data_IF_341575348493
#
_entry.id   IF_341575348493
#
_cell.length_a   1.000
_cell.length_b   1.000
_cell.length_c   1.000
_cell.angle_alpha   90.00
_cell.angle_beta   90.00
_cell.angle_gamma   90.00
#
_symmetry.space_group_name_H-M   'P 1'
#
loop_
_entity.id
_entity.type
_entity.pdbx_description
1 polymer ?
#
# COMPACT_ATOMS: atom_id res chain seq x y z
N UNK A 1 -18.21 -0.24 -6.69
CA UNK A 1 -17.98 -0.67 -7.06
C UNK A 1 -16.91 -1.40 -6.65
N UNK A 2 -16.37 -2.64 -6.56
CA UNK A 2 -15.59 -3.29 -5.95
C UNK A 2 -14.10 -3.10 -6.72
N UNK A 3 -12.94 -2.19 -5.67
CA UNK A 3 -11.49 -1.50 -6.05
C UNK A 3 -10.64 -3.35 -6.12
N UNK A 4 -10.46 -3.65 -7.11
CA UNK A 4 -8.89 -5.02 -7.09
C UNK A 4 -7.90 -4.26 -7.43
N UNK A 5 -7.28 -3.57 -6.59
CA UNK A 5 -5.85 -3.12 -6.67
C UNK A 5 -4.39 -4.82 -6.80
N UNK A 6 -4.00 -4.19 -8.09
CA UNK A 6 -2.88 -5.31 -8.40
C UNK A 6 -1.80 -4.69 -8.14
N UNK A 7 -1.05 -5.80 -6.96
CA UNK A 7 0.66 -4.96 -7.08
C UNK A 7 1.37 -5.98 -8.15
N UNK A 8 1.90 -4.61 -8.95
CA UNK A 8 2.78 -5.29 -9.85
C UNK A 8 3.82 -4.83 -9.98
N UNK A 9 5.22 -5.85 -10.40
CA UNK A 9 6.15 -5.90 -10.63
C UNK A 9 6.72 -5.19 -12.07
N UNK A 10 7.26 -4.15 -12.32
CA UNK A 10 7.33 -2.87 -13.54
C UNK A 10 6.11 -2.48 -14.12
N UNK A 11 6.29 -2.54 -15.36
CA UNK A 11 5.27 -2.24 -16.85
C UNK A 11 4.78 -3.56 -17.05
N UNK A 12 5.45 -4.53 -17.01
CA UNK A 12 5.47 -5.81 -18.18
C UNK A 12 3.75 -6.86 -17.77
N UNK A 13 3.66 -6.81 -17.01
CA UNK A 13 1.89 -7.69 -16.72
C UNK A 13 0.62 -6.04 -17.02
N UNK A 14 1.13 -4.83 -16.39
CA UNK A 14 -0.06 -4.11 -16.49
C UNK A 14 -0.97 -3.86 -17.79
N UNK A 15 -1.29 -4.05 -19.02
CA UNK A 15 -1.85 -4.35 -20.08
C UNK A 15 -2.62 -5.35 -19.63
N UNK A 16 -2.12 -6.82 -19.12
CA UNK A 16 -2.64 -8.12 -19.10
C UNK A 16 -3.44 -8.01 -17.94
N UNK A 17 -3.36 -7.17 -16.49
CA UNK A 17 -3.73 -7.41 -15.15
C UNK A 17 -4.77 -6.22 -15.49
N UNK A 18 -4.66 -5.25 -16.57
CA UNK A 18 -6.07 -4.36 -16.83
C UNK A 18 -7.06 -4.72 -17.76
N UNK A 19 -6.36 -5.81 -18.48
CA UNK A 19 -7.54 -6.41 -19.48
C UNK A 19 -8.17 -7.37 -18.59
N UNK A 20 -7.92 -8.02 -17.36
CA UNK A 20 -8.35 -8.98 -16.55
C UNK A 20 -9.35 -8.42 -15.53
N UNK A 21 -9.08 -6.96 -15.36
CA UNK A 21 -10.45 -6.29 -14.48
C UNK A 21 -9.69 -5.70 -13.41
N UNK A 22 -8.44 -5.63 -13.42
CA UNK A 22 -7.69 -4.65 -12.27
C UNK A 22 -8.36 -3.61 -12.72
N UNK A 23 -8.30 -2.37 -11.52
CA UNK A 23 -8.87 -1.08 -11.84
C UNK A 23 -8.19 -0.06 -10.67
N UNK A 24 -7.31 -0.55 -9.61
CA UNK A 24 -6.19 0.00 -9.45
C UNK A 24 -4.56 -0.58 -9.58
N UNK A 25 -3.81 0.06 -9.90
CA UNK A 25 -2.10 -0.43 -9.57
C UNK A 25 -1.55 -0.14 -8.63
N UNK A 26 -0.68 -0.71 -7.52
CA UNK A 26 0.47 -0.66 -7.04
C UNK A 26 1.98 -0.81 -7.64
N UNK A 27 2.29 -0.10 -7.89
CA UNK A 27 3.54 -0.05 -8.58
C UNK A 27 4.55 -0.62 -8.33
N UNK A 28 5.35 -1.44 -8.39
CA UNK A 28 6.65 -1.52 -7.23
C UNK A 28 7.89 -2.52 -8.44
N UNK A 29 9.05 -2.31 -8.11
CA UNK A 29 10.18 -3.31 -8.37
C UNK A 29 9.98 -4.09 -6.91
N UNK A 30 10.61 -5.26 -7.90
CA UNK A 30 11.55 -6.38 -6.36
C UNK A 30 10.61 -6.40 -5.58
N UNK A 31 9.30 -7.46 -5.91
CA UNK A 31 8.13 -7.94 -5.24
C UNK A 31 8.78 -8.87 -4.77
N UNK A 32 10.04 -9.56 -4.82
CA UNK A 32 10.97 -10.71 -4.13
C UNK A 32 11.09 -10.32 -2.71
N UNK A 33 11.29 -9.09 -2.17
CA UNK A 33 11.49 -8.43 -1.06
C UNK A 33 10.42 -7.58 -0.31
N UNK A 34 9.27 -7.44 -0.93
CA UNK A 34 7.79 -7.27 -0.55
C UNK A 34 7.43 -5.54 -1.67
N UNK A 35 8.57 -5.38 -2.69
CA UNK A 35 8.31 -4.14 -3.24
C UNK A 35 9.32 -3.27 -3.06
N UNK A 36 9.84 -2.64 -3.54
CA UNK A 36 10.64 -1.49 -3.62
C UNK A 36 10.10 -0.40 -4.79
N UNK A 37 10.78 1.08 -4.40
CA UNK A 37 10.61 1.94 -5.46
C UNK A 37 10.93 1.69 -6.96
N UNK A 38 10.02 1.63 -7.94
CA UNK A 38 10.39 1.79 -9.14
C UNK A 38 11.39 2.86 -9.96
N UNK A 39 12.01 2.64 -11.06
CA UNK A 39 12.83 3.19 -11.79
C UNK A 39 12.09 4.38 -12.35
N UNK A 40 12.55 5.48 -12.40
CA UNK A 40 12.32 6.95 -12.83
C UNK A 40 11.08 6.51 -14.55
N UNK A 41 12.00 5.84 -15.66
CA UNK A 41 11.76 5.18 -16.80
C UNK A 41 10.40 4.66 -16.51
N UNK A 42 10.34 3.48 -15.68
CA UNK A 42 8.90 2.83 -15.00
C UNK A 42 7.98 3.35 -14.72
N UNK A 43 8.03 4.36 -14.15
CA UNK A 43 7.15 5.31 -13.25
C UNK A 43 6.82 6.13 -14.40
N UNK A 44 7.25 6.66 -15.09
CA UNK A 44 6.93 7.15 -16.59
C UNK A 44 5.73 6.64 -17.74
N UNK A 45 6.57 5.67 -18.12
CA UNK A 45 5.47 4.76 -19.33
C UNK A 45 4.30 4.21 -18.26
N UNK A 46 4.57 4.04 -17.24
CA UNK A 46 3.28 4.12 -16.70
C UNK A 46 2.12 4.91 -16.63
N UNK A 47 2.93 5.70 -16.19
CA UNK A 47 1.33 7.01 -16.10
C UNK A 47 0.94 7.40 -17.39
N UNK A 48 1.62 7.07 -18.18
CA UNK A 48 1.17 7.31 -19.49
C UNK A 48 -0.05 6.50 -20.11
N UNK A 49 0.43 5.16 -20.09
CA UNK A 49 -0.89 4.09 -19.68
C UNK A 49 -1.68 4.31 -19.10
N UNK A 50 -1.26 4.39 -17.57
CA UNK A 50 -2.48 4.89 -16.63
C UNK A 50 -3.53 5.97 -17.11
N UNK A 51 -3.14 6.86 -17.65
CA UNK A 51 -4.12 8.16 -18.08
C UNK A 51 -5.00 7.78 -19.24
N UNK A 52 -3.80 7.25 -20.52
CA UNK A 52 -4.61 6.55 -21.81
C UNK A 52 -6.00 5.74 -20.86
N UNK A 53 -5.66 5.08 -20.11
CA UNK A 53 -6.78 4.25 -19.73
C UNK A 53 -7.60 4.69 -18.56
N UNK A 54 -7.64 5.43 -17.97
CA UNK A 54 -8.27 6.04 -16.67
C UNK A 54 -7.85 4.41 -15.68
N UNK A 55 -7.16 4.60 -15.08
CA UNK A 55 -6.52 3.55 -14.25
C UNK A 55 -5.85 3.77 -13.09
N UNK A 56 -6.21 4.39 -11.79
CA UNK A 56 -5.30 5.17 -10.94
C UNK A 56 -4.13 4.30 -10.57
N UNK A 57 -2.81 4.90 -10.07
CA UNK A 57 -1.42 4.16 -9.90
C UNK A 57 -1.13 4.70 -8.53
N UNK A 58 -0.71 3.76 -7.35
CA UNK A 58 0.06 4.24 -6.16
C UNK A 58 1.36 3.96 -6.28
N UNK A 59 2.43 4.48 -6.50
CA UNK A 59 3.91 4.46 -6.70
C UNK A 59 4.36 3.80 -5.17
N UNK A 60 4.77 2.85 -5.07
CA UNK A 60 5.82 2.23 -3.73
C UNK A 60 7.01 3.23 -3.79
N UNK A 61 6.99 3.72 -2.74
CA UNK A 61 7.98 4.32 -2.10
C UNK A 61 8.98 4.04 -0.97
N UNK A 62 9.86 3.23 -1.12
CA UNK A 62 10.70 2.20 0.02
C UNK A 62 11.78 2.51 -0.59
N UNK A 63 12.98 2.35 -0.26
CA UNK A 63 14.23 2.75 -0.63
C UNK A 63 15.29 1.21 -0.85
N UNK A 64 14.74 0.14 -0.25
CA UNK A 64 15.30 -1.31 0.00
C UNK A 64 13.86 -2.13 0.80
N UNK A 65 14.65 -3.67 0.45
CA UNK A 65 13.92 -4.90 1.27
C UNK A 65 14.21 -4.73 3.01
N UNK A 66 14.24 -5.16 3.50
CA UNK A 66 14.25 -5.87 4.62
C UNK A 66 12.92 -5.12 5.87
N UNK A 67 13.52 -4.30 6.54
CA UNK A 67 12.60 -3.77 7.80
C UNK A 67 12.18 -2.39 7.08
N UNK A 68 11.65 -1.66 7.87
CA UNK A 68 10.73 -0.10 8.11
C UNK A 68 11.42 1.02 8.82
N UNK A 69 12.93 0.75 9.41
CA UNK A 69 13.32 1.46 10.74
C UNK A 69 14.47 2.41 9.20
N UNK A 70 14.32 3.70 8.63
CA UNK A 70 15.32 4.02 8.00
C UNK A 70 15.61 5.22 8.88
N UNK A 71 17.39 5.34 7.69
CA UNK A 71 18.23 6.34 8.36
C UNK A 71 17.97 7.65 7.73
N UNK A 72 18.22 8.97 8.12
CA UNK A 72 18.26 10.05 7.15
C UNK A 72 18.47 10.18 5.65
N UNK A 73 19.56 9.13 5.28
CA UNK A 73 20.32 9.29 4.31
C UNK A 73 18.74 8.22 2.97
N UNK A 74 18.11 7.14 3.60
CA UNK A 74 17.42 6.69 3.47
C UNK A 74 16.11 7.37 3.02
N UNK A 75 15.45 7.88 4.21
CA UNK A 75 14.75 9.05 4.16
C UNK A 75 14.62 10.22 3.11
N UNK A 76 16.03 10.74 3.00
CA UNK A 76 15.86 11.63 1.44
C UNK A 76 16.26 11.20 0.71
N UNK A 77 16.01 9.77 0.45
CA UNK A 77 16.11 8.80 -0.93
C UNK A 77 14.71 8.87 -0.99
N UNK A 78 13.53 8.65 -0.02
CA UNK A 78 12.39 8.56 -0.56
C UNK A 78 11.93 9.81 -0.64
N UNK A 79 12.26 10.93 0.14
CA UNK A 79 11.63 12.37 -0.50
C UNK A 79 11.73 13.09 -1.57
N UNK A 80 13.10 12.10 -2.62
CA UNK A 80 13.59 12.26 -3.66
C UNK A 80 12.95 11.93 -4.92
N UNK A 81 12.25 10.86 -4.67
CA UNK A 81 11.07 9.45 -5.09
C UNK A 81 10.02 10.05 -5.16
N UNK A 82 9.38 10.63 -4.06
CA UNK A 82 8.52 11.53 -3.77
C UNK A 82 8.19 12.44 -4.49
N UNK A 83 8.98 13.51 -5.18
CA UNK A 83 9.02 14.54 -5.84
C UNK A 83 9.33 14.27 -6.97
N UNK A 84 9.55 12.74 -7.52
CA UNK A 84 9.37 12.22 -8.81
C UNK A 84 8.28 12.06 -9.21
N UNK A 85 7.52 11.26 -8.34
CA UNK A 85 6.25 10.67 -8.11
C UNK A 85 5.40 12.01 -8.39
N UNK A 86 5.33 13.22 -7.77
CA UNK A 86 4.47 14.27 -7.96
C UNK A 86 5.14 14.93 -9.27
N UNK A 87 6.26 14.74 -9.69
CA UNK A 87 6.47 15.37 -11.10
C UNK A 87 5.67 14.99 -12.02
N UNK A 88 5.51 13.53 -12.15
CA UNK A 88 5.16 12.03 -13.27
C UNK A 88 3.70 12.25 -12.96
N UNK A 89 2.66 12.59 -12.01
CA UNK A 89 1.18 12.95 -11.80
C UNK A 89 0.90 11.72 -11.03
N UNK A 90 1.59 10.45 -10.50
CA UNK A 90 1.07 9.70 -9.73
C UNK A 90 -0.43 10.28 -8.94
N UNK A 91 -1.18 9.35 -8.62
CA UNK A 91 -2.65 9.24 -8.16
C UNK A 91 -2.02 9.18 -6.60
N UNK A 92 -1.31 8.55 -5.96
CA UNK A 92 -1.05 8.42 -4.58
C UNK A 92 0.49 7.33 -4.88
N UNK A 93 1.02 7.37 -3.59
CA UNK A 93 2.22 6.66 -3.03
C UNK A 93 1.96 6.30 -1.89
N UNK A 94 2.76 4.84 -1.29
CA UNK A 94 2.58 3.90 -0.88
C UNK A 94 3.91 3.78 -0.01
N UNK A 95 4.15 4.08 1.42
CA UNK A 95 5.09 3.85 2.19
C UNK A 95 4.91 3.87 3.62
N UNK A 96 5.76 3.46 4.41
CA UNK A 96 5.34 3.24 6.34
C UNK A 96 6.87 3.49 7.14
N UNK A 97 7.06 4.04 7.79
CA UNK A 97 8.08 4.09 8.70
C UNK A 97 8.09 3.78 10.11
N UNK A 98 9.05 2.63 10.82
CA UNK A 98 8.93 2.64 11.55
C UNK A 98 9.65 2.45 12.46
N UNK A 99 9.98 2.63 14.23
CA UNK A 99 11.52 2.64 14.86
C UNK A 99 12.10 1.39 15.78
N UNK A 100 12.98 1.37 16.07
CA UNK A 100 14.16 0.56 16.58
C UNK A 100 12.66 -0.81 17.43
N UNK A 101 11.67 -0.32 17.81
CA UNK A 101 10.30 -0.99 18.75
C UNK A 101 9.92 -1.60 18.02
N UNK A 102 9.74 -1.01 16.73
CA UNK A 102 8.25 -1.40 15.66
C UNK A 102 7.96 -0.51 15.93
N UNK A 103 7.69 0.65 16.93
CA UNK A 103 6.64 1.11 16.39
C UNK A 103 6.41 2.34 15.51
N UNK A 104 5.44 3.18 15.26
CA UNK A 104 4.99 4.26 14.48
C UNK A 104 5.98 5.27 14.90
N UNK A 105 6.63 5.41 13.47
CA UNK A 105 8.19 6.40 13.48
C UNK A 105 6.85 7.81 13.03
N UNK A 106 6.73 8.38 14.19
CA UNK A 106 5.66 9.84 13.72
C UNK A 106 6.83 10.94 12.94
N UNK A 107 8.39 11.10 13.35
CA UNK A 107 8.65 12.24 12.77
C UNK A 107 8.94 11.65 11.39
N UNK A 108 9.49 10.16 11.00
CA UNK A 108 9.92 10.09 9.52
C UNK A 108 8.37 10.23 8.85
N UNK A 109 7.16 9.72 9.38
CA UNK A 109 5.83 9.88 9.06
C UNK A 109 5.51 11.38 8.29
N UNK A 110 5.52 12.02 9.43
CA UNK A 110 5.51 13.55 8.94
C UNK A 110 6.34 14.18 7.91
N UNK A 111 7.50 14.00 8.17
CA UNK A 111 8.62 14.36 6.37
C UNK A 111 7.75 13.89 5.26
N UNK A 112 8.23 12.50 5.31
CA UNK A 112 7.55 11.92 4.01
C UNK A 112 5.95 12.14 3.59
N UNK A 113 4.98 12.54 4.90
CA UNK A 113 3.46 12.96 4.27
C UNK A 113 3.67 14.46 3.42
N UNK A 114 4.41 15.26 4.38
CA UNK A 114 4.85 16.73 3.97
C UNK A 114 5.49 16.66 2.26
N UNK A 115 6.63 15.86 2.11
CA UNK A 115 6.97 15.62 0.36
C UNK A 115 6.44 14.64 -0.37
N UNK A 116 5.23 14.36 0.31
CA UNK A 116 3.81 13.87 -0.82
C UNK A 116 3.17 14.60 -1.10
N UNK A 117 2.92 15.87 -0.86
CA UNK A 117 2.83 17.18 -1.97
C UNK A 117 1.02 17.27 -2.39
N UNK A 118 0.44 16.48 -1.33
CA UNK A 118 -1.13 15.99 -2.04
C UNK A 118 -1.51 14.90 -2.59
N UNK A 119 -0.75 13.91 -3.19
CA UNK A 119 -0.83 12.95 -3.55
C UNK A 119 -1.83 12.02 -2.46
N UNK A 120 -1.99 10.94 -2.71
CA UNK A 120 -2.98 10.26 -1.95
C UNK A 120 -2.11 9.29 -1.13
N UNK A 121 -2.18 8.81 0.38
CA UNK A 121 -0.98 8.21 0.95
C UNK A 121 -1.66 6.89 1.70
N UNK A 122 -0.91 5.84 1.48
CA UNK A 122 -1.11 4.18 1.77
C UNK A 122 -0.09 4.16 2.84
N UNK A 123 -0.76 3.85 4.04
CA UNK A 123 0.91 3.27 4.96
C UNK A 123 0.68 1.61 4.79
N UNK A 124 1.69 0.75 4.15
CA UNK A 124 1.54 -0.41 3.68
C UNK A 124 1.78 -1.29 4.86
N UNK A 125 2.16 -2.28 4.33
CA UNK A 125 2.36 -3.79 5.55
C UNK A 125 3.25 -3.77 6.39
N UNK A 126 4.01 -2.94 6.75
CA UNK A 126 5.04 -2.14 8.18
C UNK A 126 3.62 -1.81 9.17
N UNK A 127 2.27 -1.48 9.04
CA UNK A 127 1.08 -1.93 10.30
C UNK A 127 1.60 -3.56 10.43
N UNK A 128 1.63 -4.41 10.02
CA UNK A 128 1.68 -5.69 10.36
C UNK A 128 2.53 -5.97 11.30
N UNK A 129 4.09 -5.10 11.13
CA UNK A 129 4.95 -5.25 12.02
C UNK A 129 5.02 -4.42 13.27
N UNK A 130 3.64 -3.72 13.47
CA UNK A 130 3.22 -3.23 14.50
C UNK A 130 3.15 -4.04 15.71
N UNK A 131 3.64 -3.68 16.96
CA UNK A 131 2.78 -4.75 18.32
C UNK A 131 1.16 -4.60 17.96
N UNK A 132 0.88 -5.99 18.06
CA UNK A 132 -0.43 -5.84 18.44
C UNK A 132 -1.77 -4.98 19.17
N UNK A 133 -1.05 -4.49 20.60
CA UNK A 133 -1.37 -3.47 21.66
C UNK A 133 -1.06 -2.19 21.17
N UNK A 134 -0.21 -1.66 20.35
CA UNK A 134 -0.03 -0.87 19.55
C UNK A 134 -1.03 -0.42 18.05
N UNK A 135 -0.93 -1.22 17.44
CA UNK A 135 -1.80 -1.16 16.32
C UNK A 135 -3.22 -0.06 15.96
N UNK A 136 -3.75 0.24 16.59
CA UNK A 136 -4.93 1.13 17.13
C UNK A 136 -4.46 2.40 17.15
N UNK A 137 -3.56 2.74 18.05
CA UNK A 137 -2.78 4.09 18.30
C UNK A 137 -2.41 4.29 17.41
N UNK A 138 -1.17 3.46 16.36
CA UNK A 138 -1.09 3.91 15.28
C UNK A 138 -2.15 4.14 14.25
N UNK A 139 -3.06 3.54 14.34
CA UNK A 139 -4.70 3.83 13.22
C UNK A 139 -4.86 5.30 13.37
N UNK A 140 -5.35 5.37 14.64
CA UNK A 140 -5.57 6.81 15.47
C UNK A 140 -4.59 7.66 14.89
N UNK A 141 -3.43 8.19 15.08
CA UNK A 141 -2.18 8.78 14.10
C UNK A 141 -2.31 8.80 12.79
N UNK A 142 -2.36 7.69 11.99
CA UNK A 142 -2.41 8.06 10.84
C UNK A 142 -3.55 8.55 10.48
N UNK A 143 -4.71 8.26 11.22
CA UNK A 143 -6.17 8.97 10.67
C UNK A 143 -6.31 10.55 10.96
N UNK A 144 -5.25 10.90 11.91
CA UNK A 144 -5.12 12.43 12.35
C UNK A 144 -3.88 13.34 11.29
N UNK A 145 -3.41 12.63 10.32
CA UNK A 145 -2.10 12.62 10.07
C UNK A 145 -2.48 12.93 7.85
N UNK A 146 -3.51 12.74 7.40
CA UNK A 146 -3.97 12.63 6.16
C UNK A 146 -3.09 11.41 5.24
N UNK A 147 -3.23 10.39 6.26
CA UNK A 147 -3.11 8.99 5.60
C UNK A 147 -4.40 8.36 4.82
N UNK A 148 -4.93 8.39 4.02
CA UNK A 148 -6.32 8.00 3.30
C UNK A 148 -6.47 6.43 3.69
N UNK A 149 -5.32 5.84 3.73
CA UNK A 149 -5.30 4.32 3.68
C UNK A 149 -4.64 3.52 4.51
N UNK A 150 -4.77 1.98 5.25
CA UNK A 150 -3.83 1.41 5.17
C UNK A 150 -4.18 0.23 4.77
N UNK A 151 -2.61 -0.53 4.39
CA UNK A 151 -2.78 -1.84 3.39
C UNK A 151 -2.33 -2.89 4.84
N UNK A 152 -3.06 -3.80 5.09
CA UNK A 152 -2.83 -4.79 6.15
C UNK A 152 -3.32 -5.97 5.84
N UNK A 153 -2.45 -7.24 5.93
CA UNK A 153 -2.98 -8.81 5.97
C UNK A 153 -3.57 -8.95 7.24
N UNK A 154 -3.43 -8.00 8.38
CA UNK A 154 -3.94 -8.57 9.81
C UNK A 154 -3.28 -9.29 10.77
N UNK A 155 -2.03 -9.11 10.89
CA UNK A 155 -0.56 -10.01 11.51
C UNK A 155 0.01 -10.86 10.04
N UNK A 156 1.01 -11.62 10.71
CA UNK A 156 1.93 -12.07 10.04
C UNK A 156 2.05 -12.84 8.65
N UNK A 157 2.63 -12.11 7.69
CA UNK A 157 2.00 -12.55 6.54
C UNK A 157 2.18 -14.53 6.13
N UNK A 158 3.16 -14.85 7.01
CA UNK A 158 3.31 -16.35 6.74
C UNK A 158 1.85 -17.18 7.24
N UNK A 159 0.82 -16.40 7.33
CA UNK A 159 -0.37 -16.81 7.87
C UNK A 159 -1.29 -17.14 6.35
N UNK A 160 -2.51 -17.57 6.23
CA UNK A 160 -3.51 -17.77 5.28
C UNK A 160 -4.40 -16.46 5.97
N UNK A 161 -4.49 -15.79 4.66
CA UNK A 161 -5.56 -14.84 5.36
C UNK A 161 -6.83 -15.11 5.85
N UNK A 162 -7.34 -16.02 5.45
CA UNK A 162 -8.47 -16.36 6.41
C UNK A 162 -8.52 -16.55 7.81
N UNK A 163 -7.39 -17.25 8.31
CA UNK A 163 -6.70 -16.82 9.27
C UNK A 163 -6.36 -15.08 10.58
N UNK A 164 -6.57 -14.50 9.59
CA UNK A 164 -6.50 -13.03 10.09
C UNK A 164 -7.77 -12.75 10.19
N UNK A 165 -8.50 -12.70 9.04
CA UNK A 165 -9.71 -12.39 9.18
C UNK A 165 -10.69 -11.71 10.62
N UNK A 166 -10.33 -12.56 12.11
CA UNK A 166 -10.91 -11.74 13.51
C UNK A 166 -10.44 -10.37 13.06
N UNK A 167 -9.17 -10.29 12.98
CA UNK A 167 -8.19 -9.19 13.32
C UNK A 167 -8.69 -7.95 12.35
N UNK A 168 -8.68 -8.64 11.14
CA UNK A 168 -8.83 -7.51 9.95
C UNK A 168 -10.05 -6.84 10.34
N UNK A 169 -11.31 -7.38 10.94
CA UNK A 169 -12.83 -6.84 11.49
C UNK A 169 -12.67 -6.36 12.48
N UNK A 170 -11.49 -6.44 13.37
CA UNK A 170 -11.38 -5.58 14.60
C UNK A 170 -10.88 -4.58 14.26
N UNK A 171 -9.97 -4.09 13.55
CA UNK A 171 -9.23 -3.12 12.69
C UNK A 171 -10.25 -2.57 12.19
N UNK A 172 -11.22 -2.82 11.18
CA UNK A 172 -12.03 -1.97 10.57
C UNK A 172 -13.32 -1.59 11.42
N UNK A 173 -13.65 -2.53 12.21
CA UNK A 173 -14.75 -1.61 13.26
C UNK A 173 -14.22 -0.36 14.20
N UNK A 174 -12.97 -0.59 14.28
CA UNK A 174 -12.36 0.83 15.21
C UNK A 174 -11.81 1.86 14.52
N UNK A 175 -12.01 1.32 12.61
CA UNK A 175 -11.53 2.64 11.93
C UNK A 175 -12.61 3.21 11.65
N UNK A 176 -14.38 2.44 11.91
CA UNK A 176 -15.39 2.93 11.36
C UNK A 176 -15.29 4.43 10.59
N UNK A 177 -15.03 4.40 9.56
CA UNK A 177 -14.34 5.29 8.77
C UNK A 177 -13.64 6.70 8.47
N UNK A 178 -13.16 5.99 9.60
CA UNK A 178 -11.78 7.53 10.07
C UNK A 178 -10.81 7.52 8.91
N UNK A 179 -10.65 6.31 8.98
CA UNK A 179 -8.96 5.82 7.93
C UNK A 179 -9.77 4.44 7.25
N UNK A 180 -9.67 4.27 6.15
CA UNK A 180 -9.61 3.07 5.28
C UNK A 180 -8.66 1.89 5.04
N UNK A 181 -9.22 1.05 5.80
CA UNK A 181 -8.79 -0.49 5.75
C UNK A 181 -8.80 -0.92 4.52
N UNK A 182 -7.61 -1.38 3.61
CA UNK A 182 -7.39 -2.15 2.42
C UNK A 182 -6.67 -3.54 3.10
N UNK A 183 -7.62 -5.06 3.03
CA UNK A 183 -6.94 -6.16 3.20
C UNK A 183 -6.18 -6.52 2.01
N UNK A 184 -4.83 -7.11 2.10
CA UNK A 184 -3.47 -7.76 1.69
C UNK A 184 -2.93 -8.69 1.88
N UNK A 185 -2.33 -9.50 0.71
CA UNK A 185 -1.76 -10.81 1.24
C UNK A 185 -2.73 -11.86 1.40
N UNK A 186 -2.36 -12.38 0.25
CA UNK A 186 -3.18 -13.74 0.36
C UNK A 186 -4.53 -13.12 -0.32
N UNK A 187 -5.24 -12.42 -1.14
CA UNK A 187 -6.03 -11.87 -1.67
C UNK A 187 -5.43 -12.25 -3.27
N UNK A 188 -6.84 -13.19 -4.01
CA UNK A 188 -6.61 -13.81 -5.58
C UNK A 188 -8.24 -13.85 -5.68
N UNK A 189 -7.87 -13.78 -7.08
CA UNK A 189 -9.35 -13.96 -7.87
C UNK A 189 -10.28 -14.90 -7.36
N UNK A 190 -10.03 -16.08 -6.13
CA UNK A 190 -10.94 -16.88 -5.89
C UNK A 190 -10.96 -16.52 -4.60
N UNK A 191 -10.87 -15.68 -3.78
CA UNK A 191 -11.13 -15.58 -2.73
C UNK A 191 -12.07 -13.75 -2.27
N UNK A 192 -11.24 -13.19 -3.17
CA UNK A 192 -11.56 -11.71 -3.02
C UNK A 192 -13.20 -11.09 -2.67
N UNK A 193 -14.07 -11.40 -3.62
CA UNK A 193 -15.38 -11.34 -3.37
C UNK A 193 -16.04 -11.68 -1.98
N UNK A 194 -15.80 -13.20 -2.03
CA UNK A 194 -15.80 -13.95 -0.57
C UNK A 194 -15.53 -12.66 0.62
N UNK A 195 -14.14 -12.37 0.49
CA UNK A 195 -13.84 -11.31 1.93
C UNK A 195 -13.91 -10.16 1.49
N UNK A 196 -14.04 -9.35 0.41
CA UNK A 196 -15.23 -8.51 0.68
C UNK A 196 -16.23 -8.12 1.02
N UNK A 197 -17.04 -9.34 0.86
CA UNK A 197 -18.32 -9.21 1.60
C UNK A 197 -18.10 -9.89 3.34
N UNK A 198 -17.48 -10.36 3.76
CA UNK A 198 -17.48 -11.06 4.60
C UNK A 198 -16.91 -9.96 5.67
N UNK A 199 -15.89 -8.84 5.49
CA UNK A 199 -15.25 -7.53 5.96
C UNK A 199 -15.97 -6.32 5.80
N UNK A 200 -17.04 -6.32 4.88
CA UNK A 200 -17.82 -5.71 3.83
C UNK A 200 -16.76 -4.21 3.37
N UNK A 201 -15.93 -4.98 3.01
CA UNK A 201 -14.65 -3.62 2.42
C UNK A 201 -14.92 -3.39 0.85
N UNK A 202 -14.28 -2.36 0.64
CA UNK A 202 -14.80 -2.19 -0.94
C UNK A 202 -13.37 -2.09 -1.77
N UNK A 203 -12.25 -1.82 -1.19
CA UNK A 203 -10.90 -2.10 -1.76
C UNK A 203 -10.05 -3.25 -1.33
N UNK A 204 -9.49 -4.31 -1.82
CA UNK A 204 -8.36 -5.28 -1.88
C UNK A 204 -7.66 -5.04 -2.61
N UNK A 205 -6.07 -5.87 -2.19
CA UNK A 205 -5.06 -5.52 -2.86
C UNK A 205 -4.24 -6.69 -2.81
N UNK A 206 -4.20 -7.35 -3.92
CA UNK A 206 -3.40 -8.48 -4.05
C UNK A 206 -2.63 -9.06 -5.39
N UNK A 207 -1.68 -9.43 -5.44
CA UNK A 207 -0.82 -9.69 -6.85
C UNK A 207 -1.59 -10.56 -7.94
N UNK A 208 -2.50 -11.37 -7.29
CA UNK A 208 -3.41 -12.78 -7.62
C UNK A 208 -4.62 -12.30 -8.02
N UNK A 209 -5.21 -11.18 -7.34
CA UNK A 209 -6.26 -10.43 -7.51
C UNK A 209 -7.50 -10.61 -8.30
N UNK A 210 -6.74 -10.81 -10.13
CA UNK A 210 -7.86 -10.63 -10.61
C UNK A 210 -7.26 -12.09 -12.01
N UNK A 211 -6.21 -12.32 -11.79
CA UNK A 211 -5.22 -13.72 -12.60
C UNK A 211 -4.68 -14.62 -11.63
N UNK A 212 -5.16 -16.12 -11.96
CA UNK A 212 -4.46 -17.18 -11.45
C UNK A 212 -2.91 -17.40 -11.47
#
# INVERSE_FOLDING_TARGET
>A
MLIKEVAVENFTDIPKQFAAGANRFELCDNLAVGGTTVSKGVMSETMHYAQDNQVPVMAMIRPRGGNFVYNDTELKIMEADLFQAQQLGVDGVVFGALDTDNQLDTDAMEFLIAASGGMQITFHMAFDEIPSDAQLDALAWLAEHDIDRVLTHGGSLDKPIEETLPHLQEIIDWSNGLIKIVPGGGITADNVDAIADKLNVKELHGTKIVLK
#
